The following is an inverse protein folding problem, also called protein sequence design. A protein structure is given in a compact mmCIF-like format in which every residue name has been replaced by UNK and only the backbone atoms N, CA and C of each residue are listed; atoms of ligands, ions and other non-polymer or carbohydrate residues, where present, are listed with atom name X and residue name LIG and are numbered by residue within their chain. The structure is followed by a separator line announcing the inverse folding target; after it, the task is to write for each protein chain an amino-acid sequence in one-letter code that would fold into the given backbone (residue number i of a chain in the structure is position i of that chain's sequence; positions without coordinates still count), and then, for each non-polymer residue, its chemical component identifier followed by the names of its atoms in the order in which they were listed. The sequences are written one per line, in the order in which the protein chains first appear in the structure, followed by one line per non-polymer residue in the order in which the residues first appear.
data_IF_344464444170
#
_entry.id   IF_344464444170
#
_cell.length_a   1.000
_cell.length_b   1.000
_cell.length_c   1.000
_cell.angle_alpha   90.00
_cell.angle_beta   90.00
_cell.angle_gamma   90.00
#
_symmetry.space_group_name_H-M   'P 1'
#
loop_
_entity.id
_entity.type
_entity.pdbx_description
1 polymer ?
#
# COMPACT_ATOMS: atom_id res chain seq x y z
N UNK A 1 -25.63 -27.89 19.39
CA UNK A 1 -24.68 -28.51 18.93
C UNK A 1 -23.54 -27.98 18.15
N UNK A 2 -22.56 -27.39 19.11
CA UNK A 2 -21.60 -26.12 19.18
C UNK A 2 -20.28 -27.18 18.46
N UNK A 3 -20.29 -27.27 17.08
CA UNK A 3 -19.11 -27.39 16.15
C UNK A 3 -18.78 -26.01 16.08
N UNK A 4 -17.15 -25.84 16.15
CA UNK A 4 -17.17 -24.73 15.20
C UNK A 4 -17.42 -24.73 13.98
N UNK A 5 -17.52 -23.25 13.25
CA UNK A 5 -18.03 -23.42 11.87
C UNK A 5 -17.42 -23.91 10.79
N UNK A 6 -17.85 -24.44 9.71
CA UNK A 6 -17.52 -25.27 8.76
C UNK A 6 -16.57 -24.59 7.77
N UNK A 7 -16.74 -23.07 7.72
CA UNK A 7 -16.15 -22.29 6.77
C UNK A 7 -14.46 -22.09 7.81
N UNK A 8 -13.47 -22.37 7.22
CA UNK A 8 -12.12 -21.98 8.12
C UNK A 8 -11.65 -20.41 7.78
N UNK A 9 -12.30 -19.79 7.02
CA UNK A 9 -12.13 -18.27 6.55
C UNK A 9 -12.93 -17.35 7.61
N UNK A 10 -13.84 -18.04 8.37
CA UNK A 10 -14.55 -17.73 9.42
C UNK A 10 -13.30 -17.69 10.66
N UNK A 11 -12.30 -18.30 10.63
CA UNK A 11 -11.14 -18.20 11.90
C UNK A 11 -10.04 -16.95 11.90
N UNK A 12 -9.79 -16.78 10.12
CA UNK A 12 -9.07 -15.52 9.62
C UNK A 12 -9.46 -14.03 9.56
N UNK A 13 -10.44 -13.51 10.25
CA UNK A 13 -10.29 -12.35 10.62
C UNK A 13 -9.75 -12.05 11.56
N UNK A 14 -8.79 -10.95 11.61
CA UNK A 14 -8.24 -10.50 12.78
C UNK A 14 -9.28 -9.96 13.93
N UNK A 15 -8.31 -10.17 15.57
CA UNK A 15 -9.86 -9.87 16.41
C UNK A 15 -10.55 -8.85 16.70
N UNK A 16 -9.69 -7.76 16.23
CA UNK A 16 -9.68 -6.56 15.98
C UNK A 16 -10.45 -6.19 14.76
N UNK A 17 -10.65 -6.66 13.78
CA UNK A 17 -11.43 -6.53 12.23
C UNK A 17 -13.22 -6.21 12.66
N UNK A 18 -13.92 -7.04 13.56
CA UNK A 18 -14.98 -6.86 13.68
C UNK A 18 -15.18 -4.91 14.51
N UNK A 19 -14.29 -4.59 15.27
CA UNK A 19 -14.64 -3.52 16.04
C UNK A 19 -14.37 -2.28 15.04
N UNK A 20 -13.11 -2.64 14.09
CA UNK A 20 -13.25 -1.38 13.07
C UNK A 20 -14.34 -1.49 12.42
N UNK A 21 -15.28 -2.43 12.25
CA UNK A 21 -16.27 -2.67 11.01
C UNK A 21 -17.30 -1.89 11.90
N UNK A 22 -17.62 -2.16 13.29
CA UNK A 22 -18.47 -0.91 13.86
C UNK A 22 -18.14 0.27 13.82
N UNK A 23 -17.07 0.35 14.40
CA UNK A 23 -16.72 2.09 13.96
C UNK A 23 -16.83 2.58 12.67
N UNK A 24 -16.59 2.49 11.88
CA UNK A 24 -17.15 2.67 10.64
C UNK A 24 -18.38 3.12 9.96
N UNK A 25 -19.26 1.71 10.50
CA UNK A 25 -20.10 2.05 10.16
C UNK A 25 -21.23 3.25 11.23
N UNK A 26 -20.56 3.41 12.71
CA UNK A 26 -20.99 4.85 13.33
C UNK A 26 -20.54 5.59 12.36
N UNK A 27 -19.37 5.99 11.64
CA UNK A 27 -18.49 7.33 10.68
C UNK A 27 -19.69 7.28 9.57
N UNK A 28 -20.29 6.05 9.08
CA UNK A 28 -21.08 6.44 7.91
C UNK A 28 -22.44 6.50 8.08
N UNK A 29 -23.19 6.44 9.28
CA UNK A 29 -24.46 6.66 9.84
C UNK A 29 -24.25 8.20 10.25
N UNK A 30 -23.10 9.00 10.82
CA UNK A 30 -22.89 10.17 11.02
C UNK A 30 -23.51 11.40 10.03
N UNK A 31 -23.18 9.98 8.68
CA UNK A 31 -23.41 11.65 7.41
C UNK A 31 -21.62 12.59 7.27
N UNK A 32 -20.77 12.19 8.45
CA UNK A 32 -19.74 13.69 8.22
C UNK A 32 -19.12 12.69 7.28
N UNK A 33 -18.65 13.13 6.16
CA UNK A 33 -17.14 12.96 4.77
C UNK A 33 -16.46 13.45 5.36
N UNK A 34 -15.77 13.59 6.40
CA UNK A 34 -14.38 13.99 7.00
C UNK A 34 -14.13 12.30 7.43
N UNK A 35 -14.88 11.34 7.77
CA UNK A 35 -14.57 10.37 8.11
C UNK A 35 -13.84 9.24 6.48
N UNK A 36 -14.27 9.68 5.18
CA UNK A 36 -14.34 9.00 4.23
C UNK A 36 -12.80 8.16 4.30
N UNK A 37 -12.04 9.22 4.11
CA UNK A 37 -10.08 8.74 4.50
C UNK A 37 -9.81 7.75 5.44
N UNK A 38 -10.72 8.00 6.69
CA UNK A 38 -10.66 6.51 8.20
C UNK A 38 -11.41 5.32 7.41
N UNK A 39 -12.27 5.42 6.67
CA UNK A 39 -12.89 3.99 6.15
C UNK A 39 -12.01 3.58 4.97
N UNK A 40 -11.50 4.12 4.36
CA UNK A 40 -10.52 3.76 3.14
C UNK A 40 -9.16 3.20 3.97
N UNK A 41 -8.76 3.72 4.86
CA UNK A 41 -7.85 3.29 5.80
C UNK A 41 -8.10 1.71 6.42
N UNK A 42 -9.33 1.75 6.80
CA UNK A 42 -9.86 0.39 7.55
C UNK A 42 -10.26 -0.44 6.17
N UNK A 43 -10.69 -0.02 5.10
CA UNK A 43 -10.73 -0.94 3.89
C UNK A 43 -9.35 -1.95 3.46
N UNK A 44 -8.24 -0.83 3.65
CA UNK A 44 -7.19 -1.31 3.41
C UNK A 44 -6.64 -2.73 4.06
N UNK A 45 -7.33 -2.60 5.49
CA UNK A 45 -7.13 -4.15 6.06
C UNK A 45 -8.16 -5.34 6.68
N UNK A 46 -9.10 -5.23 5.33
CA UNK A 46 -10.40 -5.80 5.06
C UNK A 46 -9.60 -7.27 3.66
N UNK A 47 -9.50 -7.98 4.70
CA UNK A 47 -9.28 -9.46 3.24
C UNK A 47 -9.84 -10.32 2.95
N UNK A 48 -11.43 -10.16 3.28
CA UNK A 48 -12.75 -10.64 2.97
C UNK A 48 -13.02 -9.87 2.08
N UNK A 49 -13.99 -10.45 0.85
CA UNK A 49 -15.15 -9.84 -0.13
C UNK A 49 -16.03 -9.51 0.50
N UNK A 50 -16.24 -9.86 1.64
CA UNK A 50 -18.11 -9.41 2.36
C UNK A 50 -17.24 -7.86 2.80
N UNK A 51 -16.46 -7.62 3.63
CA UNK A 51 -15.87 -6.98 4.38
C UNK A 51 -15.53 -5.54 3.65
N UNK A 52 -14.77 -6.19 2.27
CA UNK A 52 -14.98 -4.29 1.43
C UNK A 52 -16.02 -4.21 0.97
N UNK A 53 -17.18 -5.25 0.44
CA UNK A 53 -18.28 -4.95 0.02
C UNK A 53 -18.79 -4.17 0.90
N UNK A 54 -18.98 -4.62 2.43
CA UNK A 54 -19.67 -3.73 3.31
C UNK A 54 -19.01 -2.13 3.31
N UNK A 55 -17.66 -2.04 3.63
CA UNK A 55 -17.37 -0.77 3.66
C UNK A 55 -16.90 0.27 2.82
N UNK A 56 -17.45 -0.39 1.33
CA UNK A 56 -17.50 0.21 0.15
C UNK A 56 -19.43 0.65 0.20
N UNK A 57 -20.11 0.39 0.73
CA UNK A 57 -21.26 0.58 1.31
C UNK A 57 -21.56 1.71 2.18
N UNK A 58 -20.25 1.91 2.96
CA UNK A 58 -20.40 2.89 3.91
C UNK A 58 -20.03 4.06 3.59
N UNK A 59 -18.73 4.08 2.26
CA UNK A 59 -18.23 4.91 1.65
C UNK A 59 -19.20 5.49 0.71
N UNK A 60 -19.77 4.90 -0.10
CA UNK A 60 -20.59 5.38 -1.03
C UNK A 60 -21.94 5.92 -0.80
N UNK A 61 -22.73 5.53 1.18
CA UNK A 61 -23.30 6.29 1.87
C UNK A 61 -22.84 7.80 2.18
N UNK A 62 -21.58 7.65 2.59
CA UNK A 62 -21.22 9.14 2.42
C UNK A 62 -21.06 10.30 1.82
N UNK A 63 -20.00 9.07 0.42
CA UNK A 63 -19.74 10.28 -0.92
C UNK A 63 -21.46 10.79 -1.39
N UNK A 64 -22.34 10.16 -0.78
CA UNK A 64 -23.84 10.57 -1.86
C UNK A 64 -24.09 9.53 -2.80
N UNK A 65 -25.43 9.23 -3.61
CA UNK A 65 -25.94 8.50 -4.90
C UNK A 65 -25.76 9.54 -5.53
N UNK A 66 -25.62 11.10 -5.39
CA UNK A 66 -26.02 11.63 -6.88
C UNK A 66 -24.80 12.29 -7.73
N UNK A 67 -23.48 11.11 -6.92
CA UNK A 67 -22.53 11.78 -7.94
C UNK A 67 -22.32 10.55 -8.88
N UNK A 68 -21.94 10.89 -10.41
CA UNK A 68 -21.71 10.09 -11.47
C UNK A 68 -20.15 8.92 -11.33
N UNK A 69 -19.54 9.79 -10.42
CA UNK A 69 -18.00 9.54 -9.98
C UNK A 69 -17.87 7.84 -9.14
N UNK A 70 -18.93 7.83 -8.63
CA UNK A 70 -18.72 6.61 -7.73
C UNK A 70 -18.64 5.23 -8.15
N UNK A 71 -17.64 5.07 -7.55
CA UNK A 71 -17.09 3.42 -8.01
C UNK A 71 -18.15 2.77 -8.08
N UNK A 72 -18.17 1.86 -9.76
CA UNK A 72 -19.15 0.48 -9.81
C UNK A 72 -18.78 -0.21 -8.97
N UNK A 73 -17.43 -0.60 -8.72
CA UNK A 73 -16.94 -2.08 -7.77
C UNK A 73 -16.62 -1.25 -6.48
N UNK A 74 -17.36 -1.16 -5.89
CA UNK A 74 -17.75 -0.80 -4.58
C UNK A 74 -16.77 -1.45 -3.37
N UNK A 75 -16.61 -2.25 -3.68
CA UNK A 75 -15.50 -2.95 -2.66
C UNK A 75 -14.18 -3.45 -3.25
N UNK A 76 -13.80 -2.48 -4.24
CA UNK A 76 -12.34 -2.05 -5.10
C UNK A 76 -11.79 -0.85 -4.22
N UNK A 77 -10.82 -1.14 -3.00
CA UNK A 77 -10.23 -0.25 -2.34
C UNK A 77 -9.27 0.67 -3.20
N UNK A 78 -9.00 0.21 -4.22
CA UNK A 78 -7.95 1.41 -5.44
C UNK A 78 -9.02 2.20 -5.46
N UNK A 79 -9.92 1.69 -6.06
CA UNK A 79 -10.92 2.87 -6.88
C UNK A 79 -11.50 3.67 -5.91
N UNK A 80 -11.77 3.71 -4.69
CA UNK A 80 -11.84 4.31 -3.60
C UNK A 80 -10.68 5.50 -3.20
N UNK A 81 -9.27 5.23 -3.06
CA UNK A 81 -8.34 5.62 -3.18
C UNK A 81 -8.41 6.54 -3.91
N UNK A 82 -8.68 6.01 -5.70
CA UNK A 82 -8.36 6.89 -6.69
C UNK A 82 -9.67 8.43 -6.60
N UNK A 83 -11.01 7.81 -6.14
CA UNK A 83 -12.06 8.57 -6.05
C UNK A 83 -11.34 9.65 -4.77
N UNK A 84 -11.22 8.95 -3.73
CA UNK A 84 -10.65 10.56 -2.78
C UNK A 84 -9.49 11.21 -3.39
N UNK A 85 -8.55 10.88 -4.34
CA UNK A 85 -7.80 11.35 -5.37
C UNK A 85 -8.09 12.43 -5.49
N UNK A 86 -9.53 12.50 -6.53
CA UNK A 86 -10.22 13.47 -7.44
C UNK A 86 -11.29 14.20 -6.67
N UNK A 87 -11.22 14.29 -5.19
CA UNK A 87 -12.17 14.93 -4.14
C UNK A 87 -11.47 15.54 -3.10
N UNK A 88 -10.40 16.46 -3.71
CA UNK A 88 -9.88 17.56 -2.69
C UNK A 88 -10.61 18.15 -1.23
N UNK A 89 -11.91 18.56 -1.63
CA UNK A 89 -13.07 19.12 -0.60
C UNK A 89 -13.15 17.63 0.80
N UNK A 90 -12.75 16.73 0.32
CA UNK A 90 -12.98 15.64 1.73
C UNK A 90 -11.50 16.17 2.08
N UNK A 91 -11.91 16.49 3.61
CA UNK A 91 -10.54 16.54 4.37
C UNK A 91 -10.89 15.80 5.55
N UNK A 92 -9.85 14.88 5.90
CA UNK A 92 -9.83 14.07 7.39
C UNK A 92 -9.81 15.43 8.61
N UNK A 93 -10.56 14.67 9.56
CA UNK A 93 -10.72 15.47 10.84
C UNK A 93 -9.57 15.93 11.83
N UNK A 94 -9.42 16.91 12.34
CA UNK A 94 -8.28 17.03 13.15
C UNK A 94 -7.87 16.13 13.54
N UNK A 95 -6.27 15.93 13.65
CA UNK A 95 -6.16 15.01 14.93
C UNK A 95 -5.26 13.60 14.11
N UNK A 96 -6.18 14.11 12.57
CA UNK A 96 -5.89 12.59 11.88
C UNK A 96 -4.32 12.12 11.40
N UNK A 97 -3.28 13.05 11.43
CA UNK A 97 -1.78 12.42 11.51
C UNK A 97 -1.83 12.45 12.60
N UNK A 98 -1.69 12.47 13.59
CA UNK A 98 -1.07 11.51 14.58
C UNK A 98 -2.18 10.33 14.88
N UNK A 99 -3.38 10.23 14.25
CA UNK A 99 -4.39 8.98 14.48
C UNK A 99 -3.76 7.96 13.30
N UNK A 100 -3.52 8.40 12.52
CA UNK A 100 -2.51 7.73 11.06
C UNK A 100 -1.57 7.44 11.09
N UNK A 101 -0.85 7.85 12.28
CA UNK A 101 0.70 7.52 13.34
C UNK A 101 0.26 6.19 13.71
N UNK A 102 -0.72 6.00 14.93
CA UNK A 102 -1.43 5.59 15.28
C UNK A 102 -1.63 3.88 14.69
N UNK A 103 -2.39 3.97 13.73
CA UNK A 103 -3.31 3.00 13.02
C UNK A 103 -1.72 2.24 12.05
N UNK A 104 -1.07 3.28 11.04
CA UNK A 104 -0.12 2.39 10.33
C UNK A 104 0.60 1.90 11.06
N UNK A 105 0.80 2.65 12.48
CA UNK A 105 2.32 1.84 13.39
C UNK A 105 1.65 0.37 14.23
N UNK A 106 0.32 0.10 13.89
CA UNK A 106 0.12 -1.19 14.57
C UNK A 106 0.05 -2.40 13.42
N UNK A 107 -0.01 -1.90 12.25
CA UNK A 107 1.10 -2.94 10.89
C UNK A 107 2.81 -2.70 10.80
N UNK A 108 3.07 -1.58 11.25
CA UNK A 108 4.76 -1.46 11.00
C UNK A 108 4.97 -0.10 11.78
N UNK A 109 5.86 0.25 13.14
CA UNK A 109 6.36 0.89 13.98
C UNK A 109 6.77 2.22 12.74
N UNK A 110 7.76 1.79 12.22
CA UNK A 110 8.39 2.32 11.27
C UNK A 110 7.74 3.35 10.05
N UNK A 111 6.28 2.46 9.43
CA UNK A 111 5.58 3.46 8.99
C UNK A 111 4.77 4.42 9.85
N UNK A 112 4.57 3.99 10.77
CA UNK A 112 3.69 5.03 11.86
C UNK A 112 4.43 6.21 12.11
N UNK A 113 5.76 6.08 12.26
CA UNK A 113 6.77 7.57 12.16
C UNK A 113 7.13 8.28 11.64
N UNK A 114 6.50 8.31 10.33
CA UNK A 114 6.21 9.32 9.65
C UNK A 114 4.81 9.53 9.60
N UNK A 115 3.93 9.56 10.55
CA UNK A 115 2.88 10.41 10.93
C UNK A 115 3.28 10.49 12.19
N UNK A 116 2.86 11.94 12.72
CA UNK A 116 2.40 12.95 14.04
C UNK A 116 1.81 13.62 13.95
N UNK A 117 1.54 14.13 15.29
CA UNK A 117 0.72 15.63 15.32
C UNK A 117 1.66 16.59 15.09
N UNK A 118 0.91 17.66 13.69
CA UNK A 118 1.41 18.69 13.36
C UNK A 118 2.72 18.48 12.28
N UNK A 119 2.11 17.07 11.85
CA UNK A 119 3.74 16.71 10.81
C UNK A 119 3.74 17.69 10.06
N UNK A 120 5.03 18.13 9.22
CA UNK A 120 4.79 19.06 7.91
C UNK A 120 5.07 18.14 6.69
N UNK A 121 4.10 18.62 5.79
CA UNK A 121 3.40 18.15 4.42
C UNK A 121 3.38 18.88 3.52
N UNK A 122 3.85 18.74 2.12
CA UNK A 122 3.72 19.22 1.17
C UNK A 122 2.57 18.25 0.53
N UNK A 123 1.89 17.13 0.24
CA UNK A 123 1.07 16.54 0.11
C UNK A 123 -0.20 16.19 1.14
N UNK A 124 -1.54 15.63 0.75
CA UNK A 124 -2.84 15.29 1.33
C UNK A 124 -1.75 13.94 1.93
N UNK A 125 -2.28 13.87 3.34
CA UNK A 125 -1.90 12.74 4.06
C UNK A 125 -2.63 11.68 4.15
N UNK A 126 -3.81 12.25 3.51
CA UNK A 126 -5.14 10.61 3.64
C UNK A 126 -4.86 10.39 2.09
N UNK A 127 -4.01 10.66 1.31
CA UNK A 127 -3.70 9.85 -0.12
C UNK A 127 -2.47 8.99 0.31
N UNK A 128 -1.47 9.11 1.17
CA UNK A 128 -0.59 8.23 1.66
C UNK A 128 -1.34 6.90 2.21
N UNK A 129 -0.66 6.05 1.98
CA UNK A 129 -1.51 4.92 1.62
C UNK A 129 -0.52 3.39 2.42
N UNK A 130 -0.56 2.50 2.84
CA UNK A 130 0.29 1.34 3.30
C UNK A 130 0.32 0.67 2.01
N UNK A 131 1.37 0.39 1.28
CA UNK A 131 1.43 -0.69 0.20
C UNK A 131 1.80 -1.91 0.45
N UNK A 132 1.62 -2.17 1.83
CA UNK A 132 1.82 -4.03 1.84
C UNK A 132 2.87 -4.91 2.62
N UNK A 133 4.32 -3.85 2.44
CA UNK A 133 4.78 -4.31 2.60
C UNK A 133 5.28 -3.56 4.26
N UNK A 134 6.48 -4.12 5.28
CA UNK A 134 6.71 -3.22 6.10
C UNK A 134 7.76 -2.37 5.19
N UNK A 135 8.24 -1.65 6.17
CA UNK A 135 9.43 -0.24 5.74
C UNK A 135 10.09 -0.72 5.84
N UNK A 136 11.24 -0.93 4.83
CA UNK A 136 12.24 -1.92 4.55
C UNK A 136 12.41 -3.32 4.27
N UNK A 137 10.99 -3.60 3.97
CA UNK A 137 10.88 -5.09 3.69
C UNK A 137 10.80 -5.65 2.23
N UNK A 138 11.33 -4.69 1.49
CA UNK A 138 12.17 -4.81 0.20
C UNK A 138 13.56 -3.80 0.00
N UNK A 139 14.64 -4.78 0.70
CA UNK A 139 15.86 -4.22 0.32
C UNK A 139 16.84 -4.07 -0.75
N UNK A 140 16.74 -2.63 -1.06
CA UNK A 140 17.36 -2.65 -2.01
C UNK A 140 19.24 -3.09 -2.11
N UNK A 141 19.17 -2.87 -3.79
CA UNK A 141 20.51 -3.57 -3.81
C UNK A 141 21.75 -2.17 -4.10
N UNK A 142 22.62 -2.25 -2.99
CA UNK A 142 23.23 -1.08 -3.25
C UNK A 142 24.46 -1.71 -3.61
N UNK A 143 25.17 -1.53 -4.70
CA UNK A 143 26.81 -1.67 -4.92
C UNK A 143 27.08 -3.58 -5.27
N UNK A 144 25.92 -4.07 -5.41
CA UNK A 144 26.25 -4.96 -5.27
C UNK A 144 27.29 -5.99 -6.10
N UNK A 145 27.69 -7.14 -6.00
CA UNK A 145 28.99 -8.09 -5.88
C UNK A 145 28.65 -8.11 -7.63
N UNK A 146 29.83 -8.45 -8.30
CA UNK A 146 29.33 -8.58 -9.78
C UNK A 146 30.24 -9.84 -10.22
N UNK A 147 29.83 -10.48 -11.34
CA UNK A 147 30.85 -11.64 -12.00
C UNK A 147 30.82 -11.83 -13.15
N UNK A 148 31.83 -11.77 -13.69
CA UNK A 148 31.84 -12.14 -15.60
C UNK A 148 30.86 -12.96 -15.79
N UNK A 149 30.40 -12.25 -17.37
CA UNK A 149 29.22 -12.61 -17.64
C UNK A 149 29.05 -14.18 -17.60
N UNK A 150 30.52 -15.24 -18.23
CA UNK A 150 30.49 -16.59 -18.02
C UNK A 150 30.86 -17.06 -16.98
N UNK A 151 31.18 -16.79 -15.54
CA UNK A 151 30.98 -17.00 -14.23
C UNK A 151 29.39 -17.27 -13.85
N UNK A 152 28.42 -16.50 -14.48
CA UNK A 152 27.09 -16.72 -14.15
C UNK A 152 26.17 -17.91 -13.93
N UNK A 153 26.63 -19.12 -14.10
CA UNK A 153 26.46 -20.04 -13.77
C UNK A 153 24.78 -20.23 -13.92
N UNK A 154 24.50 -19.40 -12.97
CA UNK A 154 23.08 -19.24 -11.95
C UNK A 154 22.34 -18.74 -12.80
N UNK A 155 22.22 -18.53 -14.35
CA UNK A 155 21.76 -18.03 -15.52
C UNK A 155 21.13 -18.83 -16.65
N UNK A 156 19.73 -19.26 -17.00
CA UNK A 156 20.14 -19.63 -18.24
C UNK A 156 19.84 -18.63 -19.40
N UNK A 157 19.74 -19.43 -20.47
CA UNK A 157 20.01 -18.88 -21.78
C UNK A 157 18.74 -17.55 -22.10
N UNK A 158 17.60 -18.01 -21.74
CA UNK A 158 16.47 -17.72 -21.84
C UNK A 158 16.29 -16.36 -20.62
N UNK A 159 17.08 -16.27 -19.84
CA UNK A 159 16.97 -15.36 -18.32
C UNK A 159 17.21 -14.00 -19.28
N UNK A 160 15.86 -13.15 -18.27
CA UNK A 160 15.64 -11.57 -18.43
C UNK A 160 16.92 -10.86 -17.99
N UNK A 161 17.49 -10.20 -18.56
CA UNK A 161 18.25 -9.11 -17.98
C UNK A 161 18.41 -7.52 -18.38
N UNK A 162 18.43 -6.91 -17.64
CA UNK A 162 18.64 -5.01 -17.95
C UNK A 162 20.25 -4.98 -18.56
N UNK A 163 20.28 -4.69 -19.95
CA UNK A 163 21.46 -4.44 -19.73
C UNK A 163 21.79 -2.69 -19.32
N UNK A 164 22.81 -2.69 -18.86
CA UNK A 164 23.05 -1.09 -18.61
C UNK A 164 24.97 -0.88 -19.19
N UNK A 165 24.64 0.15 -20.17
CA UNK A 165 26.21 0.66 -20.24
C UNK A 165 26.23 1.91 -20.67
N UNK A 166 27.26 2.43 -19.31
CA UNK A 166 27.81 3.99 -19.67
C UNK A 166 29.14 3.98 -19.53
N UNK A 167 29.91 4.93 -20.41
CA UNK A 167 31.14 5.65 -20.42
C UNK A 167 32.04 4.08 -20.81
N UNK A 168 31.33 2.95 -21.43
CA UNK A 168 32.50 2.05 -22.18
C UNK A 168 32.17 0.73 -21.29
N UNK A 169 31.62 1.28 -19.93
CA UNK A 169 31.23 -0.70 -19.36
C UNK A 169 30.19 -0.87 -19.52
N UNK A 170 29.87 -2.48 -19.18
CA UNK A 170 28.84 -2.79 -19.21
C UNK A 170 28.16 -4.07 -18.23
N UNK A 171 27.10 -3.42 -17.72
CA UNK A 171 26.37 -4.40 -16.90
C UNK A 171 25.50 -5.19 -17.02
N UNK A 172 24.95 -6.48 -16.60
CA UNK A 172 23.85 -6.70 -16.81
C UNK A 172 23.26 -7.37 -15.40
N UNK A 173 21.62 -6.94 -15.01
CA UNK A 173 20.76 -7.22 -13.85
C UNK A 173 20.21 -8.39 -14.11
N UNK A 174 20.50 -9.20 -13.40
CA UNK A 174 19.09 -10.38 -13.85
C UNK A 174 17.72 -9.91 -13.41
N UNK A 175 16.95 -10.32 -14.17
CA UNK A 175 15.34 -9.67 -13.69
C UNK A 175 15.20 -10.36 -12.25
N UNK A 176 15.32 -11.46 -12.48
CA UNK A 176 15.04 -12.45 -11.14
C UNK A 176 15.64 -12.14 -9.70
N UNK A 177 16.87 -11.64 -9.73
CA UNK A 177 17.21 -10.94 -8.70
C UNK A 177 16.74 -9.28 -8.36
N UNK A 178 16.75 -8.83 -9.31
CA UNK A 178 15.89 -7.17 -8.98
C UNK A 178 14.22 -7.65 -8.76
N UNK A 179 13.96 -8.38 -8.90
CA UNK A 179 12.45 -8.66 -8.62
C UNK A 179 12.38 -9.18 -7.29
N UNK A 180 12.46 -9.47 -6.04
CA UNK A 180 12.73 -9.46 -5.05
C UNK A 180 13.03 -8.08 -4.26
N UNK A 181 14.09 -7.25 -4.95
CA UNK A 181 14.96 -5.92 -4.09
C UNK A 181 14.11 -4.67 -5.12
N UNK A 182 13.45 -4.78 -6.07
CA UNK A 182 12.69 -3.96 -6.55
C UNK A 182 13.62 -2.68 -7.65
N UNK A 183 14.89 -1.99 -6.91
CA UNK A 183 15.85 -1.39 -6.22
C UNK A 183 17.32 -2.05 -7.20
N UNK A 184 18.05 -1.64 -7.75
CA UNK A 184 19.58 -1.55 -7.72
C UNK A 184 20.30 -0.16 -7.38
N UNK A 185 20.93 0.83 -6.67
CA UNK A 185 22.16 1.21 -6.83
C UNK A 185 23.24 1.44 -7.21
N UNK A 186 23.75 1.61 -7.96
CA UNK A 186 25.27 0.88 -8.14
C UNK A 186 26.04 2.14 -8.61
N UNK A 187 27.72 2.20 -8.99
CA UNK A 187 28.11 3.00 -9.93
C UNK A 187 28.49 2.10 -11.05
N UNK A 188 28.61 2.92 -12.18
CA UNK A 188 28.39 1.88 -13.66
C UNK A 188 29.25 3.06 -14.83
N UNK A 189 30.78 3.01 -15.26
CA UNK A 189 31.84 4.01 -16.12
C UNK A 189 31.63 4.85 -15.05
N UNK A 190 32.13 4.99 -13.67
CA UNK A 190 31.69 6.78 -12.64
C UNK A 190 30.57 7.05 -12.69
N UNK A 191 29.34 6.61 -13.34
CA UNK A 191 28.75 7.25 -13.23
C UNK A 191 27.64 6.58 -11.75
N UNK A 192 26.99 7.09 -10.90
CA UNK A 192 25.60 6.70 -10.08
C UNK A 192 24.71 6.70 -10.61
N UNK A 193 24.15 5.34 -10.43
CA UNK A 193 22.70 4.76 -11.33
C UNK A 193 21.93 4.05 -10.07
N UNK A 194 20.80 4.51 -10.54
CA UNK A 194 19.66 3.73 -9.73
C UNK A 194 18.66 3.26 -10.71
N UNK A 195 18.70 2.08 -10.63
CA UNK A 195 18.00 1.40 -11.81
C UNK A 195 16.60 0.15 -10.95
N UNK A 196 15.35 1.19 -11.06
CA UNK A 196 13.98 0.59 -10.34
C UNK A 196 13.47 -0.36 -11.66
N UNK A 197 12.32 -0.87 -11.14
CA UNK A 197 12.12 -2.19 -12.37
C UNK A 197 10.67 -2.12 -11.79
#
# INVERSE_FOLDING_TARGET
TDGPPDDPRSFFEPPWASELRQVALQMSRSGNTAYIPLIIDFMRLQFSQQGRAEQGSYLATLAGEQYDDIPSEKGDWGLWVEWLGKHPEVRPPPGYDAWKGEFLGLLDPGMGAFFYDGVKTNIRLEEAVWGGVPKDGIPDLVNPPVVPGNQASYLGATDRVFGVSINGEHRAYPLRVLNPHEMANDVLGGEPISLAY
#
